data_IF_441549594087
#
_entry.id   IF_441549594087
#
_cell.length_a   1.000
_cell.length_b   1.000
_cell.length_c   1.000
_cell.angle_alpha   90.00
_cell.angle_beta   90.00
_cell.angle_gamma   90.00
#
_symmetry.space_group_name_H-M   'P 1'
#
loop_
_entity.id
_entity.type
_entity.pdbx_description
1 polymer ?
#
# COMPACT_ATOMS: atom_id res chain seq x y z
N UNK A 1 17.32 -3.22 -69.82
CA UNK A 1 18.18 -2.99 -68.54
C UNK A 1 17.71 -3.50 -66.81
N UNK A 2 17.65 -4.71 -66.92
CA UNK A 2 17.51 -5.17 -65.18
C UNK A 2 18.71 -4.88 -65.14
N UNK A 3 18.65 -3.82 -63.80
CA UNK A 3 19.99 -3.89 -62.83
C UNK A 3 20.10 -5.10 -61.97
N UNK A 4 21.78 -5.37 -62.33
CA UNK A 4 22.43 -6.73 -61.59
C UNK A 4 22.23 -6.48 -60.27
N UNK A 5 21.38 -6.42 -59.72
CA UNK A 5 20.71 -5.06 -58.10
C UNK A 5 20.89 -6.69 -57.32
N UNK A 6 22.54 -6.80 -57.16
CA UNK A 6 23.07 -7.77 -55.66
C UNK A 6 21.99 -9.22 -55.90
N UNK A 7 22.21 -9.99 -56.87
CA UNK A 7 21.66 -11.18 -56.69
C UNK A 7 22.74 -11.60 -56.02
N UNK A 8 22.78 -12.11 -54.57
CA UNK A 8 23.60 -12.59 -53.13
C UNK A 8 23.61 -13.74 -54.22
N UNK A 9 25.06 -14.70 -53.85
CA UNK A 9 25.40 -16.00 -54.43
C UNK A 9 24.78 -16.90 -53.28
N UNK A 10 24.82 -18.42 -53.73
CA UNK A 10 23.75 -19.15 -52.66
C UNK A 10 24.83 -19.37 -51.60
N UNK A 11 25.78 -19.41 -51.15
CA UNK A 11 26.90 -19.07 -50.38
C UNK A 11 26.18 -17.85 -48.99
N UNK A 12 26.53 -16.47 -49.66
CA UNK A 12 25.74 -15.47 -48.97
C UNK A 12 24.25 -15.79 -48.35
N UNK A 13 23.81 -16.47 -49.15
CA UNK A 13 22.32 -16.82 -48.66
C UNK A 13 22.03 -17.95 -47.12
N UNK A 14 23.36 -18.53 -47.62
CA UNK A 14 23.80 -19.96 -46.66
C UNK A 14 24.05 -19.41 -45.13
N UNK A 15 25.23 -18.19 -45.65
CA UNK A 15 25.83 -17.75 -44.58
C UNK A 15 24.98 -16.60 -44.01
N UNK A 16 23.96 -16.03 -44.14
CA UNK A 16 22.80 -15.45 -43.84
C UNK A 16 21.94 -16.21 -42.77
N UNK A 17 21.36 -17.15 -43.65
CA UNK A 17 20.60 -17.93 -42.78
C UNK A 17 21.35 -18.70 -41.47
N UNK A 18 22.76 -19.13 -41.82
CA UNK A 18 23.12 -19.14 -40.61
C UNK A 18 23.42 -18.68 -39.57
N UNK A 19 23.34 -16.87 -39.81
CA UNK A 19 23.78 -16.36 -38.86
C UNK A 19 22.63 -15.81 -38.21
N UNK A 20 21.60 -15.85 -38.91
CA UNK A 20 19.86 -15.85 -38.62
C UNK A 20 19.21 -16.71 -37.53
N UNK A 21 19.70 -18.29 -37.81
CA UNK A 21 19.40 -19.22 -37.00
C UNK A 21 20.07 -19.25 -35.74
N UNK A 22 21.93 -18.64 -36.07
CA UNK A 22 22.47 -18.70 -34.69
C UNK A 22 21.45 -17.52 -33.53
N UNK A 23 21.65 -16.04 -34.46
CA UNK A 23 20.39 -15.28 -33.51
C UNK A 23 19.06 -15.56 -32.78
N UNK A 24 18.40 -16.33 -33.79
CA UNK A 24 17.24 -16.90 -33.73
C UNK A 24 17.32 -17.98 -31.94
N UNK A 25 18.62 -18.83 -31.97
CA UNK A 25 18.55 -19.74 -31.15
C UNK A 25 19.33 -18.94 -29.54
N UNK A 26 20.16 -17.80 -29.78
CA UNK A 26 20.54 -16.48 -29.01
C UNK A 26 19.52 -16.16 -27.80
N UNK A 27 18.72 -15.51 -28.72
CA UNK A 27 17.33 -14.86 -28.45
C UNK A 27 16.41 -15.89 -27.74
N UNK A 28 16.09 -16.77 -28.24
CA UNK A 28 15.57 -17.91 -27.26
C UNK A 28 15.80 -18.48 -25.84
N UNK A 29 17.38 -18.23 -26.10
CA UNK A 29 18.32 -18.71 -24.99
C UNK A 29 17.87 -17.64 -23.61
N UNK A 30 17.79 -16.52 -24.50
CA UNK A 30 17.66 -15.11 -23.60
C UNK A 30 16.20 -15.18 -23.16
N UNK A 31 15.17 -15.09 -24.20
CA UNK A 31 14.24 -15.28 -23.27
C UNK A 31 13.71 -16.61 -22.35
N UNK A 32 13.91 -17.67 -22.75
CA UNK A 32 14.34 -18.79 -22.04
C UNK A 32 14.59 -18.53 -20.76
N UNK A 33 15.43 -17.58 -20.33
CA UNK A 33 16.68 -17.48 -19.28
C UNK A 33 15.52 -15.86 -18.44
N UNK A 34 14.94 -14.97 -19.28
CA UNK A 34 13.76 -13.98 -19.03
C UNK A 34 12.79 -14.59 -18.04
N UNK A 35 12.41 -15.73 -18.54
CA UNK A 35 11.16 -16.22 -18.62
C UNK A 35 11.49 -17.38 -17.08
N UNK A 36 12.07 -18.10 -17.01
CA UNK A 36 13.09 -18.16 -15.54
C UNK A 36 12.70 -17.13 -14.19
N UNK A 37 13.38 -16.15 -14.28
CA UNK A 37 13.61 -15.08 -13.60
C UNK A 37 12.14 -14.60 -13.28
N UNK A 38 11.53 -14.32 -14.64
CA UNK A 38 10.08 -13.79 -14.25
C UNK A 38 8.80 -14.41 -13.04
N UNK A 39 9.18 -15.90 -13.75
CA UNK A 39 8.31 -16.91 -12.89
C UNK A 39 9.13 -17.15 -11.34
N UNK A 40 10.46 -16.86 -11.18
CA UNK A 40 10.71 -16.75 -9.81
C UNK A 40 10.41 -15.39 -9.17
N UNK A 41 10.59 -14.56 -9.69
CA UNK A 41 9.79 -13.57 -8.79
C UNK A 41 7.91 -13.21 -8.71
N UNK A 42 7.80 -13.74 -9.88
CA UNK A 42 6.04 -13.83 -9.16
C UNK A 42 6.06 -15.25 -8.44
N UNK A 43 6.83 -16.23 -7.96
CA UNK A 43 6.51 -16.60 -6.88
C UNK A 43 7.22 -16.32 -5.86
N UNK A 44 7.69 -15.20 -5.82
CA UNK A 44 8.17 -14.73 -4.44
C UNK A 44 7.15 -13.65 -4.10
N UNK A 45 6.50 -12.91 -5.03
CA UNK A 45 5.33 -12.24 -4.92
C UNK A 45 4.19 -12.44 -4.30
N UNK A 46 4.07 -13.39 -4.86
CA UNK A 46 2.80 -14.47 -4.24
C UNK A 46 3.43 -15.10 -2.98
N UNK A 47 4.35 -15.26 -2.74
CA UNK A 47 4.84 -15.49 -0.95
C UNK A 47 4.65 -14.43 -0.62
N UNK A 48 4.80 -13.50 -0.80
CA UNK A 48 4.72 -12.15 0.22
C UNK A 48 3.08 -11.81 0.35
N UNK A 49 2.64 -11.80 -0.84
CA UNK A 49 1.14 -11.57 -0.47
C UNK A 49 0.37 -13.01 0.26
N UNK A 50 0.91 -13.91 0.52
CA UNK A 50 -0.06 -15.28 1.25
C UNK A 50 0.89 -14.87 2.59
N UNK A 51 1.70 -14.15 3.03
CA UNK A 51 2.30 -13.58 4.27
C UNK A 51 1.55 -12.40 4.86
N UNK A 52 1.57 -11.51 3.94
CA UNK A 52 0.99 -10.39 4.02
C UNK A 52 -0.17 -9.74 3.87
N UNK A 53 -0.80 -10.91 3.42
CA UNK A 53 -2.52 -10.00 2.10
C UNK A 53 -2.62 -11.50 2.00
N UNK A 54 -3.20 -12.35 3.19
CA UNK A 54 -3.67 -13.54 3.14
C UNK A 54 -5.31 -13.62 2.71
N UNK A 55 -5.87 -14.66 2.08
CA UNK A 55 -7.06 -13.93 1.61
C UNK A 55 -7.43 -12.77 0.44
N UNK A 56 -6.58 -12.17 -0.23
CA UNK A 56 -6.70 -11.23 -0.84
C UNK A 56 -6.46 -11.63 -2.20
N UNK A 57 -7.97 -11.25 -3.01
CA UNK A 57 -7.84 -11.69 -3.96
C UNK A 57 -7.16 -11.24 -5.42
N UNK A 58 -7.11 -12.04 -6.34
CA UNK A 58 -6.48 -11.50 -7.98
C UNK A 58 -6.75 -10.10 -8.25
N UNK A 59 -7.92 -9.55 -7.88
CA UNK A 59 -7.89 -7.93 -8.36
C UNK A 59 -7.11 -6.99 -7.06
N UNK A 60 -7.30 -7.46 -6.15
CA UNK A 60 -6.83 -6.55 -5.08
C UNK A 60 -5.48 -6.71 -4.62
N UNK A 61 -4.52 -8.05 -4.87
CA UNK A 61 -3.36 -8.22 -5.33
C UNK A 61 -2.40 -7.18 -6.66
N UNK A 62 -3.40 -6.87 -7.86
CA UNK A 62 -3.13 -5.90 -8.73
C UNK A 62 -3.27 -4.71 -8.35
N UNK A 63 -4.26 -3.91 -7.40
CA UNK A 63 -4.29 -2.70 -6.49
C UNK A 63 -3.28 -2.73 -5.81
N UNK A 64 -3.11 -3.62 -4.77
CA UNK A 64 -2.02 -3.78 -4.01
C UNK A 64 -0.57 -3.40 -4.91
N UNK A 65 -0.43 -3.86 -5.17
CA UNK A 65 0.98 -3.47 -6.64
C UNK A 65 0.75 -2.37 -7.24
N UNK A 66 -0.01 -1.91 -7.47
CA UNK A 66 0.17 -0.62 -8.38
C UNK A 66 -0.44 0.78 -7.45
N UNK A 67 -0.64 0.39 -5.85
CA UNK A 67 -0.18 1.28 -4.62
C UNK A 67 1.13 1.74 -4.39
N UNK A 68 1.81 0.05 -4.49
CA UNK A 68 3.15 0.36 -3.91
C UNK A 68 3.74 0.77 -4.96
N UNK A 69 3.69 0.42 -6.54
CA UNK A 69 4.50 1.03 -7.34
C UNK A 69 4.43 2.54 -7.84
N UNK A 70 2.96 3.10 -7.12
CA UNK A 70 2.62 4.48 -7.14
C UNK A 70 3.49 5.71 -6.71
N UNK A 71 3.54 6.41 -7.46
CA UNK A 71 3.97 8.08 -6.91
C UNK A 71 2.99 8.80 -6.56
N UNK A 72 2.17 8.80 -6.76
CA UNK A 72 0.86 9.61 -6.08
C UNK A 72 1.18 10.05 -4.57
N UNK A 73 0.28 11.03 -4.36
CA UNK A 73 0.60 11.69 -3.52
C UNK A 73 -0.91 11.30 -2.49
N UNK A 74 -1.72 10.50 -3.08
CA UNK A 74 -3.19 10.42 -2.54
C UNK A 74 -3.13 8.78 -2.45
N UNK A 75 -3.23 8.33 -1.82
CA UNK A 75 -3.32 6.74 -2.13
C UNK A 75 -4.62 5.96 -1.55
N UNK A 76 -5.37 5.43 -2.08
CA UNK A 76 -6.79 4.46 -1.67
C UNK A 76 -6.15 2.87 -1.54
N UNK A 77 -6.76 2.78 -0.38
CA UNK A 77 -6.39 1.23 0.18
C UNK A 77 -7.73 0.91 1.09
N UNK A 78 -8.75 1.43 0.42
CA UNK A 78 -10.02 0.78 0.67
C UNK A 78 -10.17 -0.04 0.12
N UNK A 79 -9.86 -0.18 -0.82
CA UNK A 79 -10.16 -2.36 -1.24
C UNK A 79 -9.21 -3.09 -1.43
N UNK A 80 -8.11 -2.27 -0.39
CA UNK A 80 -7.01 -3.73 -0.36
C UNK A 80 -6.88 -3.96 0.91
N UNK A 81 -6.03 -5.30 1.02
CA UNK A 81 -4.89 -5.44 2.47
C UNK A 81 -4.64 -4.18 3.32
N UNK A 82 -4.26 -3.87 4.12
CA UNK A 82 -3.98 -2.58 4.47
C UNK A 82 -2.48 -2.86 5.41
N UNK A 83 -2.43 -3.98 5.69
CA UNK A 83 -0.96 -3.77 6.32
C UNK A 83 0.25 -4.01 5.50
N UNK A 84 0.48 -4.28 4.29
CA UNK A 84 1.39 -4.47 3.37
C UNK A 84 1.68 -2.90 3.20
N UNK A 85 0.48 -1.99 2.57
CA UNK A 85 0.70 -0.59 2.37
C UNK A 85 1.46 0.12 3.69
N UNK A 86 0.75 -0.24 4.81
CA UNK A 86 1.02 0.40 6.24
C UNK A 86 2.96 -0.34 6.10
N UNK A 87 2.95 -1.64 6.04
CA UNK A 87 4.54 -1.70 5.82
C UNK A 87 5.39 -1.25 5.26
N UNK A 88 5.14 -0.78 3.77
CA UNK A 88 5.72 0.07 2.88
C UNK A 88 6.04 1.14 3.09
N UNK A 89 4.89 2.06 3.45
CA UNK A 89 4.97 2.95 4.31
C UNK A 89 6.24 3.27 5.71
N UNK A 90 6.09 2.60 6.31
CA UNK A 90 6.95 1.73 7.67
C UNK A 90 8.49 1.91 7.22
N UNK A 91 8.74 1.16 5.74
CA UNK A 91 10.24 1.00 5.50
C UNK A 91 10.47 2.31 4.48
N UNK A 92 9.63 3.71 3.92
CA UNK A 92 10.24 5.05 3.23
C UNK A 92 9.79 4.37 1.81
N UNK A 93 9.35 3.23 1.04
CA UNK A 93 9.12 2.99 -0.14
C UNK A 93 7.94 3.94 -0.40
N UNK A 94 6.40 4.56 0.15
CA UNK A 94 5.96 5.55 -0.47
C UNK A 94 6.31 6.80 0.05
N UNK A 95 7.21 7.59 -0.21
CA UNK A 95 7.74 8.54 0.15
C UNK A 95 6.86 9.82 -0.20
N UNK A 96 6.10 9.55 -1.35
CA UNK A 96 5.51 10.66 -1.74
C UNK A 96 3.95 10.73 -1.26
N UNK A 97 3.65 9.69 -0.43
CA UNK A 97 2.13 10.25 0.33
C UNK A 97 1.78 10.74 1.50
N UNK A 98 0.80 11.56 1.03
CA UNK A 98 0.46 12.48 1.88
C UNK A 98 -1.00 12.42 2.53
N UNK A 99 -1.85 11.37 1.70
CA UNK A 99 -3.60 11.42 2.14
C UNK A 99 -3.06 9.67 2.22
N UNK A 100 -4.28 9.37 2.97
CA UNK A 100 -4.27 7.77 2.88
C UNK A 100 -5.99 7.56 2.75
N UNK A 101 -6.89 7.15 2.02
CA UNK A 101 -7.98 7.35 1.91
C UNK A 101 -7.99 5.31 2.20
N UNK A 102 -8.41 4.63 3.76
CA UNK A 102 -9.37 3.64 3.94
C UNK A 102 -10.39 3.59 4.31
N UNK A 103 -11.44 4.37 4.15
CA UNK A 103 -13.11 4.44 3.49
C UNK A 103 -13.83 3.19 3.55
N UNK A 104 -14.10 2.33 4.11
CA UNK A 104 -14.91 1.27 3.37
C UNK A 104 -14.50 0.12 3.75
N UNK A 105 -12.95 0.13 4.28
CA UNK A 105 -12.50 -1.00 4.17
C UNK A 105 -12.44 -2.31 5.35
N UNK A 106 -13.35 -2.96 5.50
CA UNK A 106 -13.83 -3.96 5.97
C UNK A 106 -12.29 -4.72 6.92
N UNK A 107 -11.37 -4.74 6.35
CA UNK A 107 -10.09 -4.99 7.33
C UNK A 107 -9.62 -3.95 7.95
N UNK A 108 -9.89 -2.88 7.77
CA UNK A 108 -9.31 -1.97 8.78
C UNK A 108 -9.86 -1.90 10.32
N UNK A 109 -9.57 -2.06 11.46
CA UNK A 109 -9.85 -2.35 13.05
C UNK A 109 -9.20 -1.61 13.39
N UNK A 110 -9.01 -1.11 15.15
CA UNK A 110 -8.32 -0.79 16.09
C UNK A 110 -6.66 -1.08 16.21
N UNK A 111 -6.15 -2.36 16.13
CA UNK A 111 -5.07 -2.81 15.67
C UNK A 111 -4.28 -2.47 14.43
N UNK A 112 -5.05 -2.22 13.35
CA UNK A 112 -4.64 -1.87 12.35
C UNK A 112 -4.41 -0.15 12.24
N UNK A 113 -4.99 0.41 12.67
CA UNK A 113 -5.25 1.80 13.22
C UNK A 113 -4.10 2.21 14.07
N UNK A 114 -3.66 1.27 14.84
CA UNK A 114 -3.05 1.48 15.97
C UNK A 114 -1.50 1.32 15.75
N UNK A 115 -1.63 0.22 14.57
CA UNK A 115 -0.25 0.11 13.59
C UNK A 115 0.00 1.29 13.10
N UNK A 116 -0.59 1.64 12.11
CA UNK A 116 -0.57 2.99 10.97
C UNK A 116 -0.40 4.22 12.02
N UNK A 117 -0.88 4.43 12.92
CA UNK A 117 -0.60 6.15 13.60
C UNK A 117 0.94 5.53 14.43
N UNK A 118 1.24 4.62 14.78
CA UNK A 118 2.78 4.58 15.16
C UNK A 118 3.72 4.72 13.52
N UNK A 119 3.31 4.17 13.02
CA UNK A 119 4.07 3.61 11.62
C UNK A 119 4.18 5.69 11.13
N UNK A 120 2.84 6.23 11.15
CA UNK A 120 2.70 7.70 10.53
C UNK A 120 3.47 8.39 11.79
N UNK A 121 3.64 8.36 13.15
CA UNK A 121 4.30 8.87 14.12
C UNK A 121 5.74 9.26 14.18
N UNK A 122 6.19 7.87 13.90
CA UNK A 122 7.66 7.01 13.89
C UNK A 122 8.59 7.21 12.47
N UNK A 123 7.79 7.60 11.22
CA UNK A 123 8.35 7.66 9.96
C UNK A 123 9.00 8.67 9.97
N UNK A 124 10.25 8.09 9.49
CA UNK A 124 11.77 8.77 9.61
C UNK A 124 11.83 9.61 7.90
N UNK A 125 10.79 9.11 7.19
CA UNK A 125 10.81 9.82 5.92
C UNK A 125 9.36 10.56 5.84
N UNK A 126 9.73 11.81 4.81
CA UNK A 126 8.69 13.28 4.93
C UNK A 126 7.88 12.69 4.20
N UNK A 127 7.40 11.25 4.10
CA UNK A 127 5.54 10.81 4.09
C UNK A 127 4.92 11.33 5.58
N UNK A 128 4.73 13.25 5.78
CA UNK A 128 3.99 13.63 6.54
C UNK A 128 2.85 13.26 5.87
N UNK A 129 1.84 12.08 5.96
CA UNK A 129 0.95 11.83 6.08
C UNK A 129 0.21 13.02 6.53
N UNK A 130 -0.70 14.05 5.76
CA UNK A 130 -1.15 14.90 6.31
C UNK A 130 -2.63 14.74 6.93
N UNK A 131 -3.43 13.23 5.94
CA UNK A 131 -4.52 13.20 6.09
C UNK A 131 -5.06 11.28 6.24
N UNK A 132 -5.76 11.04 6.91
CA UNK A 132 -6.01 9.81 7.23
C UNK A 132 -7.58 9.46 7.00
N UNK A 133 -8.43 9.09 6.12
CA UNK A 133 -9.69 8.75 6.08
C UNK A 133 -9.86 7.73 6.31
N UNK A 134 -10.68 6.96 7.40
CA UNK A 134 -11.01 5.42 7.98
C UNK A 134 -12.61 5.48 8.47
N UNK A 135 -13.16 6.64 7.56
CA UNK A 135 -15.08 6.64 7.54
C UNK A 135 -15.48 4.62 7.17
N UNK A 136 -16.56 4.86 7.93
CA UNK A 136 -17.43 3.48 7.68
C UNK A 136 -16.37 2.17 7.44
N UNK A 137 -14.99 2.04 9.01
CA UNK A 137 -14.13 1.46 9.10
C UNK A 137 -14.46 0.55 10.61
N UNK A 138 -14.18 -0.75 10.73
CA UNK A 138 -14.65 -1.49 12.18
C UNK A 138 -13.89 -0.65 13.40
N UNK A 139 -12.63 0.68 13.29
CA UNK A 139 -12.19 1.19 14.13
C UNK A 139 -13.55 1.87 15.32
N UNK A 140 -12.79 1.56 16.55
CA UNK A 140 -13.54 1.83 17.65
C UNK A 140 -13.01 3.24 18.23
N UNK A 141 -13.18 3.48 19.63
CA UNK A 141 -12.46 4.73 20.47
C UNK A 141 -11.67 4.35 20.79
N UNK A 142 -11.01 2.95 20.89
CA UNK A 142 -9.38 2.61 21.38
C UNK A 142 -8.70 2.76 20.04
N UNK A 143 -8.95 2.09 18.64
CA UNK A 143 -8.23 2.54 17.55
C UNK A 143 -7.82 4.32 17.38
N UNK A 144 -9.09 4.78 17.96
CA UNK A 144 -9.27 6.39 17.40
C UNK A 144 -8.11 7.21 18.63
N UNK A 145 -7.95 6.81 19.99
CA UNK A 145 -7.66 7.29 21.18
C UNK A 145 -5.99 7.08 20.28
N UNK A 146 -5.38 6.39 19.60
CA UNK A 146 -3.89 6.46 19.76
C UNK A 146 -3.36 7.15 18.29
N UNK A 147 -4.64 7.49 17.29
CA UNK A 147 -4.22 7.88 16.18
C UNK A 147 -4.56 9.95 16.93
N UNK A 148 -5.68 10.36 17.65
CA UNK A 148 -5.91 12.06 18.13
C UNK A 148 -4.44 11.53 19.02
N UNK A 149 -3.86 10.49 20.07
CA UNK A 149 -2.60 11.29 20.97
C UNK A 149 -1.21 11.52 19.76
N UNK A 150 -1.28 10.50 18.50
CA UNK A 150 -0.23 10.88 17.58
C UNK A 150 -0.80 12.55 17.45
N UNK A 151 -2.05 12.68 16.70
CA UNK A 151 -2.34 14.24 16.18
C UNK A 151 -1.93 15.20 17.21
N UNK A 152 -1.68 14.68 18.54
CA UNK A 152 -1.69 15.35 19.68
C UNK A 152 -0.02 16.60 19.92
N UNK A 153 0.88 15.04 19.22
CA UNK A 153 2.10 15.34 19.66
C UNK A 153 3.17 15.84 18.23
N UNK A 154 1.72 15.54 17.07
CA UNK A 154 2.52 16.87 16.02
C UNK A 154 3.15 18.02 15.66
N UNK A 155 3.96 18.41 15.60
CA UNK A 155 3.80 19.64 15.28
C UNK A 155 2.79 20.04 13.80
N UNK A 156 2.94 19.66 12.96
CA UNK A 156 2.21 19.52 11.73
C UNK A 156 0.91 19.74 11.28
N UNK A 157 -0.06 19.97 10.50
CA UNK A 157 -0.98 20.03 10.22
C UNK A 157 -1.32 18.50 10.26
N UNK A 158 -2.36 17.55 10.74
CA UNK A 158 -2.98 16.41 10.48
C UNK A 158 -4.27 16.43 10.23
N UNK A 159 -5.14 16.07 9.16
CA UNK A 159 -6.58 15.77 8.98
C UNK A 159 -7.37 14.22 9.41
N UNK A 160 -7.69 14.21 10.12
CA UNK A 160 -8.51 12.50 10.54
C UNK A 160 -9.94 12.80 10.30
N UNK A 161 -10.48 11.84 9.23
CA UNK A 161 -11.68 11.66 8.83
C UNK A 161 -12.02 10.41 9.28
N UNK A 162 -13.10 10.07 10.62
CA UNK A 162 -13.67 8.79 10.52
C UNK A 162 -15.09 9.27 11.35
N UNK A 163 -15.97 8.78 10.17
CA UNK A 163 -17.25 8.90 9.99
C UNK A 163 -17.83 7.38 10.11
N UNK A 164 -19.16 6.80 10.70
CA UNK A 164 -19.73 5.78 10.33
C UNK A 164 -19.16 4.20 11.51
N UNK A 165 -18.14 4.68 12.03
CA UNK A 165 -17.50 4.01 13.35
C UNK A 165 -18.44 3.06 13.74
N UNK A 166 -17.78 2.29 14.17
CA UNK A 166 -18.26 0.62 15.25
C UNK A 166 -18.30 1.51 16.87
N UNK A 167 -19.22 2.39 17.30
CA UNK A 167 -19.35 2.84 18.77
C UNK A 167 -19.15 1.38 19.85
N UNK A 168 -18.10 1.84 20.67
CA UNK A 168 -17.37 0.94 21.75
C UNK A 168 -18.78 0.08 22.33
N UNK A 169 -19.96 0.09 22.15
CA UNK A 169 -20.96 -0.84 23.21
C UNK A 169 -20.70 -2.19 22.74
N UNK A 170 -20.11 -3.02 21.73
CA UNK A 170 -20.53 -4.18 21.82
C UNK A 170 -19.29 -5.46 22.05
N UNK A 171 -17.90 -4.18 22.69
CA UNK A 171 -17.09 -5.44 23.18
C UNK A 171 -16.13 -4.83 24.44
N UNK A 172 -17.38 -5.06 25.22
CA UNK A 172 -17.52 -6.00 26.45
C UNK A 172 -16.44 -6.95 27.28
N UNK A 173 -15.70 -7.52 25.91
CA UNK A 173 -15.52 -8.78 26.36
C UNK A 173 -13.67 -8.30 25.84
N UNK A 174 -13.08 -7.90 26.90
CA UNK A 174 -11.61 -7.87 27.07
C UNK A 174 -11.27 -6.62 27.96
N UNK A 175 -10.81 -6.88 29.49
CA UNK A 175 -10.17 -5.67 30.13
C UNK A 175 -10.94 -4.33 30.37
N UNK A 176 -11.44 -4.02 30.98
CA UNK A 176 -11.12 -2.80 31.82
C UNK A 176 -11.03 -1.73 31.07
N UNK A 177 -11.99 -1.70 30.37
CA UNK A 177 -12.62 -0.43 29.01
C UNK A 177 -13.11 0.53 30.01
N UNK A 178 -13.35 0.77 31.35
CA UNK A 178 -13.81 2.20 32.28
C UNK A 178 -13.13 2.92 31.60
N UNK A 179 -12.13 3.41 31.71
CA UNK A 179 -11.26 4.54 31.36
C UNK A 179 -11.03 4.92 29.65
N UNK A 180 -11.25 4.17 29.05
CA UNK A 180 -10.79 4.60 27.76
C UNK A 180 -11.56 5.74 27.33
N UNK A 181 -13.18 5.12 26.88
CA UNK A 181 -14.47 6.44 26.79
C UNK A 181 -14.09 7.37 27.33
N UNK A 182 -13.42 7.82 29.26
CA UNK A 182 -13.14 8.82 29.14
C UNK A 182 -11.65 9.75 28.23
N UNK A 183 -10.50 8.64 28.52
CA UNK A 183 -9.49 8.87 27.89
C UNK A 183 -9.88 9.84 26.65
N UNK A 184 -10.63 8.94 25.86
CA UNK A 184 -10.80 9.76 24.56
C UNK A 184 -11.34 10.75 24.67
N UNK A 185 -12.68 10.69 25.41
CA UNK A 185 -13.23 12.52 25.33
C UNK A 185 -12.28 13.27 25.66
N UNK A 186 -11.44 12.93 26.87
CA UNK A 186 -10.69 13.95 27.38
C UNK A 186 -9.28 14.38 26.39
N UNK A 187 -8.73 13.47 25.72
CA UNK A 187 -8.01 13.64 24.26
C UNK A 187 -8.52 14.26 23.02
N UNK A 188 -9.73 14.24 22.94
CA UNK A 188 -10.71 14.26 21.62
C UNK A 188 -10.65 16.02 21.84
N UNK A 189 -11.26 16.53 23.07
CA UNK A 189 -11.42 17.41 24.10
C UNK A 189 -10.01 18.21 23.49
N UNK A 190 -8.74 17.89 24.05
CA UNK A 190 -7.90 18.58 23.89
C UNK A 190 -7.13 18.61 22.67
N UNK A 191 -7.86 17.83 21.66
CA UNK A 191 -7.30 17.90 20.09
C UNK A 191 -8.36 19.45 19.17
N UNK A 192 -9.68 19.38 19.89
CA UNK A 192 -10.24 20.02 19.89
C UNK A 192 -9.93 21.30 20.40
N UNK A 193 -9.44 21.71 21.12
CA UNK A 193 -9.03 23.36 22.03
C UNK A 193 -7.51 23.34 21.22
N UNK A 194 -6.61 22.48 20.59
CA UNK A 194 -5.83 23.14 20.22
C UNK A 194 -5.90 23.29 18.51
N UNK A 195 -7.13 22.97 17.98
CA UNK A 195 -7.64 23.35 16.64
C UNK A 195 -7.13 22.49 15.68
N UNK A 196 -6.93 21.57 15.85
CA UNK A 196 -6.26 20.35 15.02
C UNK A 196 -7.11 19.95 14.27
N UNK A 197 -7.39 19.55 12.80
CA UNK A 197 -8.52 19.11 12.29
C UNK A 197 -8.92 17.93 12.24
N UNK A 198 -9.91 17.75 12.90
CA UNK A 198 -10.30 16.48 13.57
C UNK A 198 -12.34 16.07 12.99
N UNK A 199 -12.43 15.59 11.95
CA UNK A 199 -13.58 15.15 11.50
C UNK A 199 -13.83 13.86 11.94
N UNK A 200 -14.69 13.42 12.91
CA UNK A 200 -15.58 12.43 13.54
C UNK A 200 -17.28 13.00 13.34
N UNK A 201 -18.39 11.84 12.61
CA UNK A 201 -19.19 12.17 12.61
C UNK A 201 -20.04 10.19 12.57
#
# INVERSE_FOLDING_TARGET
MYSDGTRKTMSELQRMAGATRMRIAEEGAQLETLSKATTRAQKLVDSMFNLFASGATHHERGELMRILTSEESDIDIGGVPPFPAALALANGQLPHVRTIRAAGNNRINDEVVIFLSQVIRFSAVPAQVELLDISDTKVTERGLLFVLEMILERDEPFTLIAKGLVSSEGFALAGDLTGVGERFRKVFEMVVLQRKSVIIF
#
